data_IF_389056833611
#
_entry.id   IF_389056833611
#
_cell.length_a   1.000
_cell.length_b   1.000
_cell.length_c   1.000
_cell.angle_alpha   90.00
_cell.angle_beta   90.00
_cell.angle_gamma   90.00
#
_symmetry.space_group_name_H-M   'P 1'
#
loop_
_entity.id
_entity.type
_entity.pdbx_description
1 polymer ?
#
# COMPACT_ATOMS: atom_id res chain seq x y z
N UNK A 1 -13.96 41.51 9.12
CA UNK A 1 -14.90 41.21 8.28
C UNK A 1 -13.69 41.15 6.50
N UNK A 2 -12.24 41.77 6.79
CA UNK A 2 -11.25 41.89 5.62
C UNK A 2 -10.65 41.26 5.33
N UNK A 3 -10.42 39.99 6.72
CA UNK A 3 -10.00 38.53 7.03
C UNK A 3 -10.68 37.37 6.18
N UNK A 4 -12.09 37.59 5.95
CA UNK A 4 -12.82 36.09 5.38
C UNK A 4 -12.38 36.86 3.97
N UNK A 5 -12.99 38.34 3.48
CA UNK A 5 -12.85 38.61 2.45
C UNK A 5 -11.63 38.03 1.70
N UNK A 6 -10.05 38.00 2.36
CA UNK A 6 -9.09 38.17 1.54
C UNK A 6 -8.57 36.66 1.92
N UNK A 7 -9.31 35.87 2.19
CA UNK A 7 -9.25 34.52 2.15
C UNK A 7 -9.98 33.61 1.49
N UNK A 8 -10.99 33.89 0.62
CA UNK A 8 -12.06 33.45 -0.36
C UNK A 8 -12.12 33.76 -1.51
N UNK A 9 -12.03 32.82 -2.13
CA UNK A 9 -12.27 33.00 -3.81
C UNK A 9 -12.84 33.95 -4.15
N UNK A 10 -12.56 34.83 -5.18
CA UNK A 10 -12.90 35.82 -6.03
C UNK A 10 -14.09 36.02 -6.16
N UNK A 11 -14.56 34.88 -6.61
CA UNK A 11 -16.09 34.80 -6.86
C UNK A 11 -17.03 34.21 -5.60
N UNK A 12 -16.77 33.84 -4.70
CA UNK A 12 -17.09 34.07 -3.60
C UNK A 12 -17.35 35.23 -2.55
N UNK A 13 -16.35 35.97 -2.96
CA UNK A 13 -16.57 37.89 -2.44
C UNK A 13 -17.54 38.09 -3.35
N UNK A 14 -18.12 37.88 -4.44
CA UNK A 14 -19.21 38.87 -4.78
C UNK A 14 -20.54 38.66 -4.20
N UNK A 15 -20.57 37.08 -3.78
CA UNK A 15 -21.69 36.99 -2.30
C UNK A 15 -21.71 37.35 -0.70
N UNK A 16 -20.59 37.94 -0.47
CA UNK A 16 -20.35 38.64 0.47
C UNK A 16 -20.59 40.11 1.02
N UNK A 17 -20.38 40.56 -0.31
CA UNK A 17 -20.28 42.22 -0.23
C UNK A 17 -21.38 42.99 0.27
N UNK A 18 -22.97 42.32 0.54
CA UNK A 18 -24.11 42.39 0.71
C UNK A 18 -24.39 42.29 2.71
N UNK A 19 -23.63 41.82 3.16
CA UNK A 19 -23.60 41.28 4.64
C UNK A 19 -22.47 42.84 5.34
N UNK A 20 -23.04 42.61 6.34
CA UNK A 20 -22.89 43.89 7.05
C UNK A 20 -22.03 43.68 8.39
N UNK A 21 -22.12 42.49 9.09
CA UNK A 21 -20.53 42.35 9.58
C UNK A 21 -19.98 40.71 9.37
N UNK A 22 -19.09 40.06 10.04
CA UNK A 22 -18.62 38.34 9.64
C UNK A 22 -18.99 38.08 10.15
N UNK A 23 -19.89 37.85 11.47
CA UNK A 23 -21.05 36.58 11.63
C UNK A 23 -21.67 36.12 10.70
N UNK A 24 -22.53 37.35 9.61
CA UNK A 24 -23.49 37.40 9.04
C UNK A 24 -22.89 36.19 7.61
N UNK A 25 -21.43 36.91 7.07
CA UNK A 25 -21.00 36.34 6.28
C UNK A 25 -20.73 34.90 6.33
N UNK A 26 -19.78 34.68 7.76
CA UNK A 26 -19.98 33.36 8.29
C UNK A 26 -20.96 32.16 8.18
N UNK A 27 -21.86 32.53 8.63
CA UNK A 27 -23.17 32.01 8.55
C UNK A 27 -23.95 31.65 7.38
N UNK A 28 -23.63 32.19 6.55
CA UNK A 28 -23.86 32.25 4.88
C UNK A 28 -23.06 31.40 4.12
N UNK A 29 -21.68 31.79 4.54
CA UNK A 29 -20.88 30.54 3.95
C UNK A 29 -21.46 29.30 4.53
N UNK A 30 -21.12 29.51 6.08
CA UNK A 30 -20.98 27.91 6.61
C UNK A 30 -22.63 27.13 6.04
N UNK A 31 -23.78 27.78 5.89
CA UNK A 31 -24.95 27.69 5.77
C UNK A 31 -25.00 27.15 3.77
N UNK A 32 -23.86 27.22 2.87
CA UNK A 32 -24.04 27.38 1.80
C UNK A 32 -23.08 26.02 1.26
N UNK A 33 -22.26 25.90 2.37
CA UNK A 33 -20.73 25.35 2.28
C UNK A 33 -20.78 23.62 3.41
N UNK A 34 -21.72 23.95 4.15
CA UNK A 34 -21.68 22.92 4.82
C UNK A 34 -22.80 21.84 4.80
N UNK A 35 -23.86 22.72 4.47
CA UNK A 35 -25.35 21.91 4.29
C UNK A 35 -25.65 20.48 3.39
N UNK A 36 -24.41 20.39 2.89
CA UNK A 36 -24.77 19.09 1.89
C UNK A 36 -23.64 18.14 2.17
N UNK A 37 -23.31 17.52 3.52
CA UNK A 37 -22.52 16.44 3.98
C UNK A 37 -23.14 15.63 3.72
N UNK A 38 -24.44 15.17 3.21
CA UNK A 38 -25.12 14.19 2.86
C UNK A 38 -24.99 13.91 1.90
N UNK A 39 -25.04 14.84 0.29
CA UNK A 39 -24.45 14.15 -0.99
C UNK A 39 -22.93 13.64 -0.73
N UNK A 40 -22.19 14.33 -0.08
CA UNK A 40 -20.79 14.17 0.28
C UNK A 40 -20.71 12.52 0.89
N UNK A 41 -21.23 12.17 1.71
CA UNK A 41 -21.19 11.07 2.58
C UNK A 41 -22.15 9.94 1.87
N UNK A 42 -22.89 10.33 0.52
CA UNK A 42 -23.43 9.19 -0.44
C UNK A 42 -21.88 9.34 -1.35
N UNK A 43 -21.71 10.52 -2.00
CA UNK A 43 -20.24 9.78 -2.64
C UNK A 43 -19.32 9.04 -1.56
N UNK A 44 -19.06 9.52 -1.03
CA UNK A 44 -17.83 8.46 0.45
C UNK A 44 -18.34 7.05 0.28
N UNK A 45 -19.50 7.00 0.43
CA UNK A 45 -19.82 5.66 0.75
C UNK A 45 -19.70 4.54 -0.34
N UNK A 46 -20.16 5.17 -1.70
CA UNK A 46 -19.93 4.68 -3.18
C UNK A 46 -18.16 4.36 -3.56
N UNK A 47 -17.23 5.49 -2.96
CA UNK A 47 -16.27 5.59 -3.31
C UNK A 47 -15.74 4.25 -2.43
N UNK A 48 -15.80 4.18 -0.88
CA UNK A 48 -15.36 3.10 -0.11
C UNK A 48 -16.08 1.78 -0.68
N UNK A 49 -16.85 1.71 -0.67
CA UNK A 49 -18.16 0.43 -1.60
C UNK A 49 -16.97 0.25 -3.04
N UNK A 50 -16.71 0.84 -3.79
CA UNK A 50 -15.83 0.66 -5.07
C UNK A 50 -14.43 0.74 -4.75
N UNK A 51 -13.77 1.05 -3.75
CA UNK A 51 -12.34 0.86 -3.61
C UNK A 51 -11.74 -0.31 -3.25
N UNK A 52 -11.05 -0.63 -3.92
CA UNK A 52 -9.84 -2.00 -3.69
C UNK A 52 -8.03 -1.32 -3.73
N UNK A 53 -7.53 -1.94 -3.42
CA UNK A 53 -5.83 -2.13 -3.68
C UNK A 53 -5.94 -1.88 -4.93
N UNK A 54 -6.25 -3.12 -6.26
CA UNK A 54 -6.05 -2.61 -7.28
C UNK A 54 -4.47 -2.75 -7.36
N UNK A 55 -3.91 -1.68 -8.02
CA UNK A 55 -2.61 -1.87 -9.11
C UNK A 55 -1.48 -0.94 -7.46
N UNK A 56 -1.99 -0.21 -6.21
CA UNK A 56 -1.36 0.25 -5.28
C UNK A 56 -0.78 -1.05 -4.63
N UNK A 57 0.78 -0.26 -3.98
CA UNK A 57 1.63 -1.27 -2.85
C UNK A 57 0.40 -1.32 -1.47
N UNK A 58 0.82 -1.82 -0.62
CA UNK A 58 -0.23 -1.76 0.86
C UNK A 58 -0.09 -0.64 1.35
N UNK A 59 0.56 0.46 0.91
CA UNK A 59 1.44 1.70 2.15
C UNK A 59 0.80 2.58 1.01
N UNK A 60 0.41 2.44 -0.09
CA UNK A 60 -0.01 3.53 -0.71
C UNK A 60 -1.72 3.43 -0.75
N UNK A 61 -1.86 2.32 -0.67
CA UNK A 61 -3.77 1.72 -0.22
C UNK A 61 -4.20 2.10 1.12
N UNK A 62 -3.33 1.30 1.87
CA UNK A 62 -3.86 1.64 3.89
C UNK A 62 -3.74 3.52 3.98
N UNK A 63 -3.14 4.11 3.27
CA UNK A 63 -3.08 6.11 3.02
C UNK A 63 -4.17 6.72 2.49
N UNK A 64 -4.40 5.83 1.15
CA UNK A 64 -5.57 6.30 0.80
C UNK A 64 -7.16 6.08 1.19
N UNK A 65 -6.92 4.53 1.62
CA UNK A 65 -8.24 3.99 2.60
C UNK A 65 -8.25 5.37 4.10
N UNK A 66 -7.50 5.22 4.60
CA UNK A 66 -7.10 6.39 5.78
C UNK A 66 -7.91 7.71 5.46
N UNK A 67 -7.54 8.14 4.45
CA UNK A 67 -7.85 9.65 4.04
C UNK A 67 -9.50 9.36 3.66
N UNK A 68 -10.00 8.11 3.16
CA UNK A 68 -11.35 8.10 2.74
C UNK A 68 -12.18 7.74 4.11
N UNK A 69 -11.82 7.29 4.68
CA UNK A 69 -12.40 6.93 5.97
C UNK A 69 -12.47 8.10 6.69
N UNK A 70 -11.58 9.13 7.26
CA UNK A 70 -11.04 10.15 7.89
C UNK A 70 -12.20 10.98 7.73
N UNK A 71 -12.25 11.51 6.14
CA UNK A 71 -13.42 12.58 5.51
C UNK A 71 -14.68 11.71 6.28
N UNK A 72 -14.85 10.72 6.03
CA UNK A 72 -16.44 9.53 6.40
C UNK A 72 -16.95 9.96 7.58
N UNK A 73 -15.74 9.39 8.22
CA UNK A 73 -15.74 9.66 10.28
C UNK A 73 -16.44 10.93 10.97
N UNK A 74 -15.20 12.19 9.96
CA UNK A 74 -15.49 13.62 10.11
C UNK A 74 -17.12 13.89 10.10
N UNK A 75 -17.38 13.46 8.92
CA UNK A 75 -18.93 13.61 8.39
C UNK A 75 -19.79 13.13 9.39
N UNK A 76 -19.75 11.52 9.81
CA UNK A 76 -20.54 10.93 10.90
C UNK A 76 -20.73 11.90 12.27
N UNK A 77 -19.47 11.98 12.53
CA UNK A 77 -19.78 11.95 13.89
C UNK A 77 -19.79 13.48 14.31
N UNK A 78 -20.23 14.55 13.24
CA UNK A 78 -20.46 15.56 13.65
C UNK A 78 -21.92 16.10 14.25
N UNK A 79 -22.62 14.49 14.05
CA UNK A 79 -23.99 14.39 14.63
C UNK A 79 -24.15 13.41 15.33
N UNK A 80 -23.37 13.01 16.25
CA UNK A 80 -23.42 12.16 17.22
C UNK A 80 -22.67 13.12 18.36
N UNK A 81 -23.64 12.30 19.87
CA UNK A 81 -23.55 13.29 20.93
C UNK A 81 -22.17 12.43 21.74
N UNK A 82 -21.64 12.66 22.71
CA UNK A 82 -20.73 12.40 22.52
C UNK A 82 -20.69 11.33 23.88
N UNK A 83 -22.11 10.77 24.35
CA UNK A 83 -21.92 10.08 25.32
C UNK A 83 -21.98 8.35 24.70
N UNK A 84 -22.35 8.44 23.22
CA UNK A 84 -22.39 7.17 22.42
C UNK A 84 -21.09 7.48 21.28
N UNK A 85 -20.17 8.19 21.46
CA UNK A 85 -19.08 8.18 20.50
C UNK A 85 -18.38 6.84 20.77
N UNK A 86 -17.81 6.68 21.60
CA UNK A 86 -16.64 5.98 22.02
C UNK A 86 -17.39 4.05 21.80
N UNK A 87 -18.71 4.27 22.10
CA UNK A 87 -19.43 2.46 21.03
C UNK A 87 -19.38 2.61 19.54
N UNK A 88 -19.69 3.80 19.38
CA UNK A 88 -19.32 3.88 17.67
C UNK A 88 -18.05 3.90 17.35
N UNK A 89 -17.28 4.69 18.24
CA UNK A 89 -15.73 4.13 17.14
C UNK A 89 -15.68 3.40 17.60
N UNK A 90 -15.66 2.54 18.33
CA UNK A 90 -15.51 0.27 18.15
C UNK A 90 -15.75 0.34 17.21
N UNK A 91 -16.55 0.14 16.73
CA UNK A 91 -17.23 -0.36 15.69
C UNK A 91 -16.93 0.20 14.36
N UNK A 92 -16.67 1.31 14.52
CA UNK A 92 -16.03 2.10 13.14
C UNK A 92 -14.36 1.43 12.85
N UNK A 93 -14.05 0.70 14.56
CA UNK A 93 -12.76 0.46 13.74
C UNK A 93 -12.63 -0.84 13.47
N UNK A 94 -13.78 -1.18 14.22
CA UNK A 94 -14.00 -2.81 13.56
C UNK A 94 -14.21 -3.03 11.93
N UNK A 95 -15.25 -2.40 11.57
CA UNK A 95 -15.42 -2.29 9.98
C UNK A 95 -14.36 -1.56 9.25
N UNK A 96 -13.32 -0.86 9.82
CA UNK A 96 -12.21 -0.32 8.85
C UNK A 96 -11.21 -1.42 8.40
N UNK A 97 -11.09 -2.27 9.72
CA UNK A 97 -10.48 -3.19 9.69
C UNK A 97 -11.03 -4.12 8.73
N UNK A 98 -11.91 -4.68 9.27
CA UNK A 98 -12.97 -5.54 8.10
C UNK A 98 -12.84 -5.11 6.93
N UNK A 99 -12.76 -3.84 6.44
CA UNK A 99 -13.42 -3.41 4.60
C UNK A 99 -12.05 -3.31 4.56
N UNK A 100 -10.72 -3.24 5.33
CA UNK A 100 -8.90 -2.97 4.45
C UNK A 100 -8.72 -4.43 4.32
N UNK A 101 -9.54 -5.91 5.01
CA UNK A 101 -8.72 -6.76 4.81
C UNK A 101 -10.00 -7.54 3.43
N UNK A 102 -10.85 -7.20 3.23
CA UNK A 102 -11.55 -7.82 2.44
C UNK A 102 -11.23 -6.91 1.20
N UNK A 103 -10.95 -5.33 0.76
CA UNK A 103 -10.36 -5.21 -0.11
C UNK A 103 -8.64 -5.34 -0.74
N UNK A 104 -8.34 -6.16 -0.06
CA UNK A 104 -6.58 -6.71 -0.60
C UNK A 104 -6.88 -7.40 -1.92
N UNK A 105 -5.26 -7.30 -2.63
CA UNK A 105 -5.35 -8.23 -3.39
C UNK A 105 -5.39 -9.72 -3.19
N UNK A 106 -6.26 -10.77 -4.45
CA UNK A 106 -5.85 -11.94 -3.87
C UNK A 106 -4.54 -12.99 -3.46
N UNK A 107 -3.50 -12.43 -3.57
CA UNK A 107 -2.28 -12.68 -3.06
C UNK A 107 -2.12 -12.81 -1.99
N UNK A 108 -2.73 -11.63 -1.01
CA UNK A 108 -2.80 -11.60 0.21
C UNK A 108 -4.30 -12.61 0.77
N UNK A 109 -4.65 -13.56 0.10
CA UNK A 109 -5.51 -14.28 0.93
C UNK A 109 -5.13 -15.15 2.17
N UNK A 110 -4.13 -15.48 1.70
CA UNK A 110 -3.61 -16.37 3.52
C UNK A 110 -3.65 -15.97 4.52
N UNK A 111 -3.19 -14.68 4.46
CA UNK A 111 -2.23 -13.85 5.90
C UNK A 111 -3.91 -13.03 6.21
N UNK A 112 -5.36 -12.39 4.95
CA UNK A 112 -6.21 -12.41 5.21
C UNK A 112 -6.95 -13.44 6.10
N UNK A 113 -6.86 -14.52 5.76
CA UNK A 113 -8.04 -15.71 6.22
C UNK A 113 -6.95 -16.30 7.58
N UNK A 114 -5.58 -16.09 7.78
CA UNK A 114 -4.77 -15.99 9.30
C UNK A 114 -5.10 -14.84 10.12
N UNK A 115 -4.97 -14.03 9.99
CA UNK A 115 -5.76 -12.38 10.48
C UNK A 115 -6.99 -12.74 10.88
N UNK A 116 -8.14 -12.92 10.25
CA UNK A 116 -9.14 -13.31 10.17
C UNK A 116 -9.75 -14.34 11.72
N UNK A 117 -8.99 -15.50 11.60
CA UNK A 117 -9.53 -16.94 12.07
C UNK A 117 -8.91 -16.09 13.51
N UNK A 118 -8.01 -15.21 14.01
CA UNK A 118 -7.75 -15.08 15.44
C UNK A 118 -8.95 -14.34 16.30
N UNK A 119 -8.88 -15.10 17.64
CA UNK A 119 -9.91 -14.38 18.25
C UNK A 119 -9.16 -13.92 19.89
N UNK A 120 -8.79 -12.67 19.93
CA UNK A 120 -9.78 -11.70 19.85
C UNK A 120 -8.78 -11.02 17.61
N UNK A 121 -9.61 -10.71 16.98
CA UNK A 121 -8.76 -10.00 16.10
C UNK A 121 -8.09 -8.92 16.10
N UNK A 122 -6.65 -9.05 15.71
CA UNK A 122 -5.72 -8.04 16.03
C UNK A 122 -6.37 -6.54 14.94
N UNK A 123 -6.30 -5.86 16.17
CA UNK A 123 -6.10 -4.28 15.49
C UNK A 123 -5.53 -3.86 13.93
N UNK A 124 -6.03 -3.17 13.27
CA UNK A 124 -5.71 -2.63 12.06
C UNK A 124 -3.63 -2.37 11.58
N UNK A 125 -3.31 -1.06 12.78
CA UNK A 125 -2.45 -1.51 12.50
C UNK A 125 -1.07 -2.72 13.12
N UNK A 126 -1.50 -3.66 13.85
CA UNK A 126 -1.02 -4.99 13.78
C UNK A 126 -1.03 -5.87 12.21
N UNK A 127 -2.23 -6.16 11.75
CA UNK A 127 -2.40 -6.33 10.78
C UNK A 127 -1.67 -6.01 9.50
N UNK A 128 -1.51 -4.50 9.25
CA UNK A 128 -0.80 -3.77 8.53
C UNK A 128 0.68 -4.38 8.63
N UNK A 129 1.14 -3.86 10.06
CA UNK A 129 2.34 -4.99 9.64
C UNK A 129 2.92 -6.27 9.40
N UNK A 130 2.17 -7.35 9.98
CA UNK A 130 2.30 -8.42 8.87
C UNK A 130 2.13 -8.38 7.41
N UNK A 131 1.01 -7.67 7.06
CA UNK A 131 0.73 -7.73 5.17
C UNK A 131 1.43 -6.88 4.69
N UNK A 132 2.71 -5.72 5.25
CA UNK A 132 3.87 -5.71 5.01
C UNK A 132 4.65 -6.47 4.72
N UNK A 133 5.21 -7.48 5.94
CA UNK A 133 5.90 -8.51 5.73
C UNK A 133 5.53 -9.42 4.76
N UNK A 134 4.59 -9.74 4.55
CA UNK A 134 4.11 -10.69 3.15
C UNK A 134 4.11 -9.96 1.64
N UNK A 135 3.80 -8.66 2.05
CA UNK A 135 4.52 -7.74 0.58
C UNK A 135 5.76 -7.99 0.49
N UNK A 136 6.80 -7.84 1.42
CA UNK A 136 8.06 -7.93 0.79
C UNK A 136 8.14 -8.97 0.74
N UNK A 137 7.92 -10.49 1.20
CA UNK A 137 8.05 -11.68 0.91
C UNK A 137 7.45 -12.07 -0.48
N UNK A 138 6.39 -11.38 -1.18
CA UNK A 138 6.25 -11.51 -2.12
C UNK A 138 6.81 -10.76 -3.56
N UNK A 139 7.56 -9.57 -3.08
CA UNK A 139 7.98 -8.94 -3.70
C UNK A 139 9.88 -9.96 -4.14
N UNK A 140 9.91 -10.22 -2.89
CA UNK A 140 11.44 -11.16 -3.08
C UNK A 140 11.65 -12.52 -3.51
N UNK A 141 10.62 -12.99 -3.87
CA UNK A 141 9.89 -14.59 -4.18
C UNK A 141 9.86 -14.14 -5.83
N UNK A 142 9.57 -12.88 -6.04
CA UNK A 142 9.02 -12.91 -7.65
C UNK A 142 10.21 -12.16 -8.08
N UNK A 143 11.42 -11.63 -7.20
CA UNK A 143 12.48 -11.10 -8.12
C UNK A 143 13.70 -12.02 -7.85
N UNK A 144 13.50 -13.48 -6.92
CA UNK A 144 13.99 -14.87 -7.09
C UNK A 144 13.90 -15.85 -8.43
N UNK A 145 12.51 -15.29 -8.67
CA UNK A 145 12.05 -16.28 -9.56
C UNK A 145 12.66 -15.49 -11.05
N UNK A 146 12.59 -14.46 -11.26
CA UNK A 146 13.14 -13.60 -12.17
C UNK A 146 15.10 -13.71 -12.09
N UNK A 147 15.30 -14.20 -11.10
CA UNK A 147 16.84 -14.15 -10.57
C UNK A 147 17.71 -15.77 -10.89
N UNK A 148 16.48 -16.37 -11.11
CA UNK A 148 16.65 -17.69 -11.85
C UNK A 148 17.04 -17.35 -13.17
N UNK A 149 18.27 -17.36 -13.71
CA UNK A 149 18.29 -18.01 -15.33
C UNK A 149 18.49 -19.47 -15.23
N UNK A 150 17.91 -19.93 -16.43
CA UNK A 150 18.19 -21.42 -16.55
C UNK A 150 19.39 -21.66 -16.42
N UNK A 151 20.05 -21.53 -15.64
CA UNK A 151 21.90 -22.08 -15.33
C UNK A 151 22.00 -23.44 -14.84
N UNK A 152 21.26 -24.57 -15.81
CA UNK A 152 22.16 -25.73 -15.30
C UNK A 152 22.45 -26.07 -17.08
N UNK A 153 23.45 -25.32 -18.09
CA UNK A 153 24.05 -25.40 -18.64
C UNK A 153 25.20 -25.19 -19.07
N UNK A 154 25.63 -24.68 -18.16
CA UNK A 154 27.63 -24.70 -18.40
C UNK A 154 28.72 -25.37 -18.29
N UNK A 155 29.44 -26.73 -18.76
CA UNK A 155 29.75 -26.83 -19.82
C UNK A 155 30.07 -28.54 -20.15
N UNK A 156 30.09 -28.20 -21.39
CA UNK A 156 31.09 -28.90 -22.84
C UNK A 156 30.71 -28.61 -23.98
N UNK A 157 31.93 -27.79 -24.08
CA UNK A 157 32.35 -27.30 -25.73
C UNK A 157 32.18 -28.34 -26.72
N UNK A 158 31.24 -28.94 -27.04
CA UNK A 158 31.10 -30.16 -28.55
C UNK A 158 30.43 -29.17 -29.31
N UNK A 159 31.05 -29.04 -30.47
CA UNK A 159 30.45 -28.53 -31.89
C UNK A 159 29.84 -28.86 -32.00
N UNK A 160 28.43 -28.48 -32.24
CA UNK A 160 27.28 -28.54 -32.68
C UNK A 160 26.51 -27.99 -33.76
N UNK A 161 26.71 -28.98 -34.97
CA UNK A 161 25.96 -27.92 -36.46
C UNK A 161 24.37 -28.07 -35.79
N UNK A 162 23.85 -26.92 -36.47
CA UNK A 162 22.54 -26.40 -36.25
C UNK A 162 22.07 -27.16 -35.76
N UNK A 163 20.85 -26.61 -34.36
CA UNK A 163 20.61 -27.56 -33.65
C UNK A 163 18.84 -26.77 -34.43
N UNK A 164 18.25 -28.31 -35.12
CA UNK A 164 16.83 -28.29 -35.37
C UNK A 164 16.12 -28.13 -34.07
N UNK A 165 15.21 -26.62 -34.18
CA UNK A 165 14.88 -26.39 -33.26
C UNK A 165 12.94 -26.36 -33.34
N UNK A 166 12.75 -27.57 -34.61
CA UNK A 166 11.56 -27.95 -34.39
C UNK A 166 10.58 -28.80 -33.17
N UNK A 167 11.44 -28.94 -31.98
CA UNK A 167 11.61 -29.80 -31.24
C UNK A 167 10.81 -28.96 -30.29
N UNK A 168 11.33 -27.78 -29.72
CA UNK A 168 11.62 -26.64 -28.75
C UNK A 168 10.00 -25.94 -28.47
N UNK A 169 9.10 -26.45 -28.07
CA UNK A 169 8.03 -25.55 -27.82
C UNK A 169 8.54 -24.29 -26.74
N UNK A 170 7.66 -23.25 -27.57
CA UNK A 170 7.70 -21.98 -26.80
C UNK A 170 6.83 -21.56 -25.70
N UNK A 171 7.13 -21.52 -24.41
CA UNK A 171 6.74 -21.47 -23.69
C UNK A 171 5.30 -20.14 -22.94
N UNK A 172 5.21 -18.63 -24.29
CA UNK A 172 4.56 -17.69 -24.57
C UNK A 172 3.26 -18.42 -24.87
N UNK A 173 3.47 -19.10 -26.40
CA UNK A 173 2.33 -19.44 -27.32
C UNK A 173 2.09 -20.77 -26.92
N UNK A 174 2.82 -21.71 -27.16
CA UNK A 174 2.86 -23.02 -26.86
C UNK A 174 3.32 -23.58 -28.53
N UNK A 175 3.77 -22.78 -29.48
CA UNK A 175 3.76 -23.18 -30.45
C UNK A 175 5.70 -23.72 -30.47
N UNK A 176 6.10 -24.23 -32.24
CA UNK A 176 7.22 -25.06 -31.59
C UNK A 176 8.14 -24.01 -32.81
N UNK A 177 9.71 -24.16 -32.70
CA UNK A 177 10.39 -24.09 -33.79
C UNK A 177 10.94 -22.71 -33.28
N UNK A 178 10.62 -22.01 -32.18
CA UNK A 178 11.20 -20.75 -31.70
C UNK A 178 11.64 -20.64 -30.17
N UNK A 179 12.28 -19.86 -29.38
CA UNK A 179 12.17 -19.36 -27.91
C UNK A 179 11.65 -18.69 -27.76
N UNK A 180 11.07 -17.79 -26.68
CA UNK A 180 10.14 -16.80 -25.84
C UNK A 180 10.97 -15.58 -26.29
N UNK A 181 11.92 -15.51 -26.45
CA UNK A 181 13.00 -14.39 -26.96
C UNK A 181 12.23 -14.04 -28.42
N UNK A 182 11.83 -14.90 -28.79
CA UNK A 182 11.86 -14.96 -30.43
C UNK A 182 10.79 -14.96 -31.27
N UNK A 183 9.53 -15.19 -30.12
CA UNK A 183 7.84 -14.95 -30.04
C UNK A 183 7.71 -14.38 -30.68
N UNK A 184 6.95 -14.37 -31.54
CA UNK A 184 5.58 -13.45 -32.34
C UNK A 184 4.44 -13.20 -31.84
N UNK A 185 4.32 -14.01 -30.92
CA UNK A 185 3.18 -13.76 -30.51
C UNK A 185 3.31 -13.95 -28.86
N UNK A 186 4.07 -12.56 -28.40
CA UNK A 186 4.37 -12.25 -27.12
C UNK A 186 3.00 -11.91 -26.36
N UNK A 187 2.87 -11.50 -25.28
CA UNK A 187 1.40 -11.31 -24.52
C UNK A 187 2.09 -11.22 -23.15
N UNK A 188 1.65 -10.08 -22.73
CA UNK A 188 2.10 -9.70 -21.73
C UNK A 188 1.05 -10.54 -19.94
N UNK A 189 1.91 -10.70 -19.34
CA UNK A 189 1.44 -11.51 -18.33
C UNK A 189 0.44 -10.58 -17.65
N UNK A 190 0.85 -9.61 -16.80
CA UNK A 190 0.07 -8.34 -16.54
C UNK A 190 -1.14 -7.88 -16.86
N UNK A 191 -0.97 -7.18 -17.95
CA UNK A 191 -2.35 -6.75 -18.88
C UNK A 191 -3.15 -7.64 -19.42
N UNK A 192 -2.80 -8.78 -20.01
CA UNK A 192 -2.85 -9.63 -20.91
C UNK A 192 -3.07 -9.45 -22.17
N UNK A 193 -2.68 -8.46 -22.47
CA UNK A 193 -2.58 -7.53 -24.13
C UNK A 193 -1.62 -7.80 -24.83
N UNK A 194 -1.64 -8.93 -25.90
CA UNK A 194 -0.07 -8.72 -26.95
C UNK A 194 0.57 -7.64 -27.67
N UNK A 195 1.87 -8.67 -27.89
CA UNK A 195 2.31 -7.18 -28.58
C UNK A 195 3.72 -6.99 -27.60
N UNK A 196 3.50 -7.26 -26.59
CA UNK A 196 4.85 -6.77 -25.54
C UNK A 196 4.92 -7.79 -23.94
N UNK A 197 6.20 -8.25 -23.44
CA UNK A 197 6.12 -8.74 -22.11
C UNK A 197 5.82 -7.30 -21.22
N UNK A 198 5.97 -8.22 -20.03
CA UNK A 198 5.48 -7.56 -18.34
C UNK A 198 6.59 -6.11 -18.60
N UNK A 199 7.71 -6.50 -18.73
CA UNK A 199 8.74 -5.30 -18.61
C UNK A 199 8.50 -4.24 -19.67
N UNK A 200 7.78 -4.49 -20.44
CA UNK A 200 7.69 -3.01 -21.75
C UNK A 200 5.71 -2.91 -21.67
N UNK A 201 5.05 -3.55 -20.65
CA UNK A 201 3.93 -3.21 -20.59
C UNK A 201 3.61 -1.36 -20.01
N UNK A 202 2.58 -0.81 -20.99
CA UNK A 202 2.21 0.23 -21.40
C UNK A 202 1.50 0.71 -19.43
N UNK A 203 1.22 -0.22 -18.87
CA UNK A 203 0.54 0.07 -17.64
C UNK A 203 1.42 -1.17 -16.89
N UNK A 204 2.42 -0.59 -16.06
CA UNK A 204 3.58 -1.26 -15.52
C UNK A 204 2.83 -1.66 -14.33
N UNK A 205 2.80 -3.20 -13.77
CA UNK A 205 2.72 -3.03 -11.92
C UNK A 205 3.15 -2.14 -11.27
N UNK A 206 2.47 -1.27 -10.51
CA UNK A 206 3.40 0.07 -9.51
C UNK A 206 4.38 -0.30 -8.82
N UNK A 207 5.63 0.13 -9.31
CA UNK A 207 6.81 -0.18 -8.64
C UNK A 207 6.56 0.35 -7.50
N UNK A 208 5.80 -0.47 -6.46
CA UNK A 208 6.29 0.64 -4.79
C UNK A 208 7.77 -0.14 -4.87
N UNK A 209 8.76 1.20 -4.70
CA UNK A 209 9.91 1.15 -4.43
C UNK A 209 10.15 0.91 -2.85
N UNK A 210 9.56 0.13 -2.59
CA UNK A 210 10.13 -0.72 -0.93
C UNK A 210 12.02 -0.95 -1.10
N UNK A 211 12.79 0.35 -0.88
CA UNK A 211 14.34 0.77 -0.27
C UNK A 211 14.01 -0.82 0.42
N UNK A 212 14.76 -1.79 0.24
CA UNK A 212 14.98 -2.96 0.98
C UNK A 212 15.65 -2.25 2.02
N UNK A 213 15.22 -2.28 3.27
CA UNK A 213 16.22 -1.94 4.56
C UNK A 213 17.46 -3.19 4.57
N UNK A 214 18.52 -2.96 3.76
CA UNK A 214 19.92 -3.27 3.65
C UNK A 214 20.55 -3.42 5.41
N UNK A 215 19.90 -4.34 6.61
CA UNK A 215 20.88 -4.56 7.03
C UNK A 215 22.55 -4.59 6.93
N UNK A 216 23.05 -3.45 7.35
CA UNK A 216 24.79 -4.19 7.66
C UNK A 216 24.58 -4.54 8.63
N UNK A 217 25.20 -6.11 8.74
CA UNK A 217 25.82 -6.87 9.53
C UNK A 217 26.98 -6.29 10.42
N UNK A 218 27.32 -5.22 11.02
CA UNK A 218 28.16 -4.83 11.37
C UNK A 218 28.59 -6.24 12.57
N UNK A 219 30.03 -7.02 11.82
CA UNK A 219 30.40 -8.06 12.62
C UNK A 219 31.70 -7.54 13.81
N UNK A 220 31.17 -7.08 15.06
CA UNK A 220 31.83 -7.13 16.31
C UNK A 220 33.22 -8.43 15.97
N UNK A 221 34.06 -7.99 15.95
CA UNK A 221 35.60 -7.99 16.03
C UNK A 221 35.78 -8.64 18.08
N UNK A 222 35.94 -9.52 18.46
CA UNK A 222 35.77 -9.77 19.53
C UNK A 222 37.65 -9.59 19.93
N UNK A 223 38.04 -8.32 20.61
CA UNK A 223 39.70 -8.31 20.66
C UNK A 223 39.70 -8.80 22.32
N UNK A 224 40.23 -9.46 22.27
CA UNK A 224 41.05 -10.45 23.80
C UNK A 224 42.36 -9.79 23.77
N UNK A 225 42.11 -8.67 25.14
CA UNK A 225 43.85 -8.50 25.57
C UNK A 225 43.60 -8.20 27.24
N UNK A 226 44.16 -9.07 27.84
CA UNK A 226 43.52 -9.74 29.56
C UNK A 226 44.80 -8.74 29.99
N UNK A 227 44.77 -7.88 30.80
CA UNK A 227 45.63 -8.68 32.23
C UNK A 227 45.65 -7.10 33.27
N UNK A 228 45.27 -7.54 34.29
CA UNK A 228 45.16 -7.45 35.62
C UNK A 228 46.01 -5.81 36.52
N UNK A 229 45.63 -5.44 36.89
CA UNK A 229 45.74 -5.46 38.73
C UNK A 229 44.49 -4.67 39.40
N UNK A 230 44.69 -5.18 40.33
CA UNK A 230 44.09 -4.98 41.61
C UNK A 230 43.75 -3.05 42.54
N UNK A 231 43.37 -2.77 43.13
CA UNK A 231 43.08 -3.09 44.19
C UNK A 231 41.51 -1.84 44.73
N UNK A 232 41.24 -2.26 45.87
CA UNK A 232 40.60 -1.92 46.98
C UNK A 232 39.19 -1.13 46.81
N UNK A 233 38.23 -1.45 47.71
CA UNK A 233 37.15 -0.76 48.26
C UNK A 233 37.51 -0.27 49.72
N UNK A 234 37.09 1.26 49.97
CA UNK A 234 35.39 1.17 50.66
C UNK A 234 34.66 2.22 50.34
N UNK A 235 33.48 1.81 50.16
CA UNK A 235 31.92 1.78 51.33
C UNK A 235 32.20 3.50 51.88
N UNK A 236 31.37 4.29 52.05
CA UNK A 236 30.23 4.67 52.83
C UNK A 236 29.16 5.48 52.00
N UNK A 237 28.42 5.40 53.35
CA UNK A 237 26.95 6.50 52.90
C UNK A 237 26.64 7.57 51.98
N UNK A 238 25.49 7.98 51.60
CA UNK A 238 24.29 7.66 52.21
C UNK A 238 23.00 8.07 51.00
#
# INVERSE_FOLDING_TARGET
MSWILGSVDPQINLNLRSFKNARDMWNHLKRLYTQNNVARRFQLELEMSNFSQGAFCVEEFYSSFCNLWAEYIDIVYTSILATSLADIQAVHEASMRAQFLMKLRPEFEFIRANLMNRDPVPPLDMCLGEIFREEQRLMTQTAMEQATPTLVAYAAQGKTKGRDLSTTQCYSCKGYGHLVANCFKKTCNYCKKQGHIIKDCPIPPPRCQATAYSVVAEATRADSSTLATSSHVPASTS
#
